data_IF_709572820639
#
_entry.id   IF_709572820639
#
_cell.length_a   1.000
_cell.length_b   1.000
_cell.length_c   1.000
_cell.angle_alpha   90.00
_cell.angle_beta   90.00
_cell.angle_gamma   90.00
#
_symmetry.space_group_name_H-M   'P 1'
#
loop_
_entity.id
_entity.type
_entity.pdbx_description
1 polymer ?
#
# COMPACT_ATOMS: atom_id res chain seq x y z
N UNK A 1 -22.65 3.76 20.65
CA UNK A 1 -22.44 4.24 19.44
C UNK A 1 -21.65 3.75 18.14
N UNK A 2 -21.43 3.42 16.78
CA UNK A 2 -21.15 2.52 16.50
C UNK A 2 -19.35 3.23 16.16
N UNK A 3 -18.79 2.35 16.98
CA UNK A 3 -17.54 3.04 17.40
C UNK A 3 -16.23 2.05 16.19
N UNK A 4 -16.94 1.97 14.26
CA UNK A 4 -16.19 1.08 13.70
C UNK A 4 -16.57 2.23 12.45
N UNK A 5 -17.13 2.98 12.90
CA UNK A 5 -17.15 4.69 11.45
C UNK A 5 -16.31 5.42 11.95
N UNK A 6 -15.54 5.68 13.23
CA UNK A 6 -14.40 5.97 13.17
C UNK A 6 -13.02 5.91 13.74
N UNK A 7 -12.17 6.67 12.75
CA UNK A 7 -11.14 6.59 13.14
C UNK A 7 -10.11 6.94 14.43
N UNK A 8 -9.65 5.64 15.28
CA UNK A 8 -9.07 5.92 16.75
C UNK A 8 -7.34 6.06 16.29
N UNK A 9 -6.82 7.23 17.58
CA UNK A 9 -5.76 7.67 17.24
C UNK A 9 -4.71 6.42 16.47
N UNK A 10 -4.28 5.56 17.19
CA UNK A 10 -3.78 4.11 16.49
C UNK A 10 -3.87 4.23 15.30
N UNK A 11 -4.90 3.67 14.29
CA UNK A 11 -5.01 3.44 13.05
C UNK A 11 -4.51 4.56 12.33
N UNK A 12 -4.63 6.15 12.93
CA UNK A 12 -4.48 7.05 12.05
C UNK A 12 -2.73 7.57 12.35
N UNK A 13 -2.19 7.03 13.28
CA UNK A 13 -1.02 6.68 13.38
C UNK A 13 0.03 5.78 12.44
N UNK A 14 -0.88 4.56 12.29
CA UNK A 14 -0.55 3.36 11.61
C UNK A 14 -0.44 3.61 10.07
N UNK A 15 -1.72 4.15 9.52
CA UNK A 15 -1.83 4.89 8.09
C UNK A 15 -0.82 6.01 8.24
N UNK A 16 -0.48 6.85 9.05
CA UNK A 16 0.16 7.73 8.83
C UNK A 16 2.11 7.29 8.58
N UNK A 17 2.04 5.93 9.44
CA UNK A 17 3.21 5.59 9.29
C UNK A 17 3.56 5.20 7.84
N UNK A 18 3.07 3.99 7.58
CA UNK A 18 2.48 3.17 6.20
C UNK A 18 2.72 4.46 5.13
N UNK A 19 2.05 5.69 5.26
CA UNK A 19 2.03 6.24 4.37
C UNK A 19 3.03 7.11 3.95
N UNK A 20 4.20 7.58 4.99
CA UNK A 20 5.45 8.16 5.14
C UNK A 20 6.33 6.96 4.78
N UNK A 21 6.26 6.08 4.86
CA UNK A 21 7.21 4.83 4.44
C UNK A 21 6.39 4.89 2.95
N UNK A 22 5.43 4.82 2.33
CA UNK A 22 5.57 4.06 0.95
C UNK A 22 5.78 5.92 -0.07
N UNK A 23 5.81 7.32 0.78
CA UNK A 23 6.25 8.40 0.15
C UNK A 23 7.68 8.51 0.16
N UNK A 24 8.45 8.16 1.03
CA UNK A 24 9.97 8.01 0.80
C UNK A 24 10.04 6.90 -0.59
N UNK A 25 9.97 5.55 -0.70
CA UNK A 25 10.02 4.75 -1.61
C UNK A 25 9.80 5.38 -2.56
N UNK A 26 8.08 5.63 -3.18
CA UNK A 26 8.02 6.20 -4.07
C UNK A 26 8.41 7.43 -4.80
N UNK A 27 9.00 8.66 -3.56
CA UNK A 27 9.69 9.48 -4.06
C UNK A 27 11.83 8.84 -4.89
N UNK A 28 11.83 8.19 -4.16
CA UNK A 28 13.12 7.24 -4.70
C UNK A 28 12.76 6.56 -6.09
N UNK A 29 12.06 5.89 -6.08
CA UNK A 29 11.40 4.87 -7.66
C UNK A 29 10.95 6.74 -8.66
N UNK A 30 10.41 7.50 -7.96
CA UNK A 30 9.99 8.80 -8.98
C UNK A 30 11.19 9.77 -9.73
N UNK A 31 12.21 9.65 -8.61
CA UNK A 31 12.67 11.50 -8.83
C UNK A 31 14.63 10.22 -9.16
N UNK A 32 14.99 8.95 -8.74
CA UNK A 32 16.12 8.15 -8.83
C UNK A 32 16.25 7.11 -9.78
N UNK A 33 15.65 7.42 -11.21
CA UNK A 33 15.56 5.47 -11.70
C UNK A 33 17.04 6.10 -12.22
N UNK A 34 17.59 6.81 -12.43
CA UNK A 34 18.97 6.56 -13.48
C UNK A 34 20.01 6.22 -12.64
N UNK A 35 20.06 6.23 -11.09
CA UNK A 35 21.06 5.26 -10.49
C UNK A 35 21.65 4.22 -10.55
N UNK A 36 21.16 3.81 -11.80
CA UNK A 36 21.37 2.33 -12.22
C UNK A 36 21.49 1.23 -11.18
N UNK A 37 20.96 1.59 -10.00
CA UNK A 37 20.86 0.52 -9.00
C UNK A 37 19.16 0.20 -9.51
N UNK A 38 18.85 -1.43 -9.53
CA UNK A 38 17.64 -1.88 -9.94
C UNK A 38 16.88 -1.77 -8.68
N UNK A 39 16.04 -0.54 -8.48
CA UNK A 39 15.01 -0.36 -7.52
C UNK A 39 13.77 -1.32 -7.67
N UNK A 40 13.87 -1.78 -9.05
CA UNK A 40 12.66 -3.28 -9.60
C UNK A 40 13.48 -4.20 -9.49
N UNK A 41 12.28 -5.08 -9.03
CA UNK A 41 13.52 -6.49 -8.91
C UNK A 41 13.65 -6.93 -10.64
N UNK A 42 13.50 -6.37 -11.33
CA UNK A 42 14.00 -6.67 -12.97
C UNK A 42 14.32 -5.32 -13.76
N UNK A 43 15.06 -5.18 -14.61
CA UNK A 43 15.72 -4.13 -15.24
C UNK A 43 14.18 -3.41 -16.07
N UNK A 44 13.27 -2.39 -15.63
CA UNK A 44 13.02 -1.95 -16.76
C UNK A 44 13.34 -0.35 -16.80
N UNK A 45 12.34 -0.03 -17.49
CA UNK A 45 12.32 1.59 -18.37
C UNK A 45 12.63 2.92 -17.23
N UNK A 46 13.58 3.53 -17.38
CA UNK A 46 13.74 4.76 -16.47
C UNK A 46 11.95 5.37 -16.31
N UNK A 47 10.97 5.22 -17.76
CA UNK A 47 9.74 5.97 -17.28
C UNK A 47 8.85 4.97 -16.87
N UNK A 48 8.92 3.57 -16.37
CA UNK A 48 8.32 2.23 -15.93
C UNK A 48 8.53 2.97 -14.69
N UNK A 49 10.05 2.88 -14.39
CA UNK A 49 9.81 3.53 -12.63
C UNK A 49 9.44 4.49 -12.15
N UNK A 50 9.58 5.55 -12.71
CA UNK A 50 8.45 6.90 -12.90
C UNK A 50 6.97 6.57 -12.21
N UNK A 51 6.61 5.69 -13.33
CA UNK A 51 4.90 5.70 -13.52
C UNK A 51 4.66 4.41 -11.93
N UNK A 52 5.80 3.51 -11.40
CA UNK A 52 5.32 3.24 -10.29
C UNK A 52 5.55 4.15 -9.23
N UNK A 53 6.97 4.88 -9.05
CA UNK A 53 6.68 5.51 -8.01
C UNK A 53 5.74 6.15 -8.10
N UNK A 54 5.16 7.23 -9.08
CA UNK A 54 4.23 8.37 -9.23
C UNK A 54 2.76 7.10 -8.41
N UNK A 55 2.32 6.15 -8.93
CA UNK A 55 1.56 5.21 -7.99
C UNK A 55 2.07 4.96 -6.58
N UNK A 56 2.68 5.06 -6.01
CA UNK A 56 3.31 4.62 -4.45
C UNK A 56 2.94 5.77 -4.01
N UNK A 57 3.96 6.99 -4.46
CA UNK A 57 3.56 8.38 -3.71
C UNK A 57 1.74 8.04 -3.34
N UNK A 58 0.71 8.06 -4.36
CA UNK A 58 -0.33 8.71 -4.68
C UNK A 58 -0.87 7.81 -3.46
N UNK A 59 -0.52 7.03 -3.43
CA UNK A 59 -0.85 5.34 -2.08
C UNK A 59 -0.15 6.17 -0.97
N UNK A 60 1.07 6.55 -0.85
CA UNK A 60 1.21 7.36 0.30
C UNK A 60 0.95 8.95 0.89
N UNK A 61 0.55 9.57 0.04
CA UNK A 61 -0.28 10.54 0.01
C UNK A 61 -1.75 10.38 0.62
N UNK A 62 -2.60 9.37 -0.02
CA UNK A 62 -4.14 9.01 0.59
C UNK A 62 -3.46 8.46 1.70
N UNK A 63 -2.75 7.71 2.08
CA UNK A 63 -2.87 7.17 3.74
C UNK A 63 -2.37 8.25 4.38
N UNK A 64 -1.65 9.47 4.47
CA UNK A 64 -1.27 10.59 5.43
C UNK A 64 -2.29 11.07 5.72
N UNK A 65 -3.48 11.83 4.44
CA UNK A 65 -4.67 12.20 4.35
C UNK A 65 -5.83 11.17 5.19
N UNK A 66 -5.73 9.73 5.39
CA UNK A 66 -6.46 9.21 5.81
C UNK A 66 -6.10 9.50 7.17
N UNK A 67 -4.97 9.45 7.89
CA UNK A 67 -4.45 10.12 9.01
C UNK A 67 -5.26 11.58 9.56
N UNK A 68 -5.90 12.16 8.94
CA UNK A 68 -6.02 13.65 8.82
C UNK A 68 -7.77 12.89 9.51
N UNK A 69 -8.09 12.37 8.51
CA UNK A 69 -9.88 11.70 8.80
C UNK A 69 -10.24 11.34 10.10
N UNK A 70 -11.48 12.05 10.54
CA UNK A 70 -11.86 10.82 11.79
C UNK A 70 -12.67 9.92 11.27
N UNK A 71 -13.46 10.47 10.01
CA UNK A 71 -14.47 9.47 9.59
C UNK A 71 -13.89 8.33 8.49
N UNK A 72 -14.47 6.94 8.46
CA UNK A 72 -14.02 6.07 7.38
C UNK A 72 -14.78 6.33 5.89
N UNK A 73 -15.71 7.01 6.10
CA UNK A 73 -16.23 7.31 4.78
C UNK A 73 -15.81 8.04 3.55
N UNK A 74 -15.16 9.30 3.72
CA UNK A 74 -14.23 10.09 3.05
C UNK A 74 -13.25 9.21 2.18
N UNK A 75 -12.69 8.36 3.00
CA UNK A 75 -11.25 7.52 2.73
C UNK A 75 -11.17 6.55 2.37
N UNK A 76 -13.00 5.60 2.52
CA UNK A 76 -13.13 4.43 2.26
C UNK A 76 -12.44 4.04 0.65
N UNK A 77 -13.25 5.25 -0.42
CA UNK A 77 -12.69 4.87 -2.21
C UNK A 77 -10.94 4.07 -2.12
N UNK A 78 -10.19 5.19 -1.30
CA UNK A 78 -8.99 5.41 -1.36
C UNK A 78 -7.99 3.83 -0.74
N UNK A 79 -9.35 3.34 0.52
CA UNK A 79 -8.58 2.10 1.16
C UNK A 79 -9.01 1.07 0.24
N UNK A 80 -10.20 1.02 -0.98
CA UNK A 80 -10.87 -0.12 -1.39
C UNK A 80 -9.66 -0.40 -2.70
N UNK A 81 -8.65 0.79 -3.15
CA UNK A 81 -8.06 0.99 -4.51
C UNK A 81 -7.02 0.46 -3.72
N UNK A 82 -6.06 0.76 -2.57
CA UNK A 82 -5.09 0.84 -2.21
C UNK A 82 -4.97 -1.24 -1.73
N UNK A 83 -6.08 -1.88 -1.40
CA UNK A 83 -6.25 -3.03 -1.30
C UNK A 83 -6.50 -3.72 -2.43
N UNK A 84 -7.39 -3.21 -3.25
CA UNK A 84 -7.22 -4.00 -4.87
C UNK A 84 -5.74 -4.14 -5.74
N UNK A 85 -5.39 -2.75 -5.62
CA UNK A 85 -3.98 -2.67 -6.18
C UNK A 85 -3.00 -3.77 -5.84
N UNK A 86 -2.73 -3.63 -4.44
CA UNK A 86 -1.49 -3.58 -3.20
C UNK A 86 -1.67 -5.31 -3.25
N UNK A 87 -3.21 -5.85 -3.69
CA UNK A 87 -3.59 -7.21 -3.24
C UNK A 87 -2.46 -8.05 -4.99
N UNK A 88 -2.76 -7.05 -6.06
CA UNK A 88 -2.18 -7.59 -7.42
C UNK A 88 -1.15 -7.74 -7.31
N UNK A 89 -0.11 -6.43 -6.78
CA UNK A 89 0.79 -6.28 -6.47
C UNK A 89 1.83 -7.74 -5.80
N UNK A 90 1.07 -7.77 -4.45
CA UNK A 90 1.78 -8.54 -3.64
C UNK A 90 1.57 -10.25 -4.78
N UNK A 91 0.60 -10.62 -5.32
CA UNK A 91 0.07 -11.88 -5.86
C UNK A 91 1.40 -12.08 -6.82
N UNK A 92 1.41 -11.05 -8.09
CA UNK A 92 2.16 -10.78 -9.04
C UNK A 92 3.98 -11.04 -8.23
N UNK A 93 4.09 -10.67 -7.12
CA UNK A 93 5.66 -10.66 -6.72
C UNK A 93 5.67 -11.94 -6.07
N UNK A 94 4.57 -12.69 -5.42
CA UNK A 94 4.20 -13.96 -5.01
C UNK A 94 4.23 -14.77 -6.28
N UNK A 95 3.54 -14.78 -6.97
CA UNK A 95 4.14 -15.86 -8.66
C UNK A 95 5.18 -15.62 -9.33
N UNK A 96 5.74 -14.54 -9.39
CA UNK A 96 7.29 -14.53 -9.97
C UNK A 96 8.49 -15.40 -8.73
N UNK A 97 8.33 -15.31 -7.60
CA UNK A 97 9.16 -16.13 -6.59
C UNK A 97 8.98 -17.39 -6.28
N UNK A 98 8.04 -17.62 -6.50
CA UNK A 98 7.59 -19.13 -6.64
C UNK A 98 7.06 -20.16 -7.63
N UNK A 99 6.44 -19.65 -8.56
CA UNK A 99 6.63 -20.31 -10.17
C UNK A 99 7.32 -19.96 -10.74
N UNK A 100 7.65 -18.43 -11.10
CA UNK A 100 9.18 -18.53 -11.92
C UNK A 100 10.53 -18.43 -11.47
N UNK A 101 10.39 -18.41 -10.19
CA UNK A 101 11.67 -18.64 -9.62
C UNK A 101 12.66 -17.67 -9.86
N UNK A 102 11.59 -16.48 -9.25
CA UNK A 102 12.72 -15.21 -9.68
C UNK A 102 13.61 -15.06 -8.52
N UNK A 103 14.98 -14.09 -9.09
CA UNK A 103 15.87 -13.75 -7.99
C UNK A 103 15.29 -13.50 -6.69
N UNK A 104 15.99 -14.08 -5.54
CA UNK A 104 15.53 -13.79 -3.75
C UNK A 104 15.09 -12.29 -3.52
N UNK A 105 15.94 -11.12 -4.29
CA UNK A 105 15.77 -9.51 -4.18
C UNK A 105 14.23 -9.36 -3.95
N UNK A 106 13.04 -10.18 -4.98
CA UNK A 106 11.96 -10.01 -4.54
C UNK A 106 10.88 -10.47 -3.46
N UNK A 107 11.94 -11.07 -2.63
CA UNK A 107 11.46 -10.83 -1.24
C UNK A 107 11.59 -9.80 -0.40
N UNK A 108 12.46 -8.69 -0.81
CA UNK A 108 12.59 -7.50 -0.22
C UNK A 108 11.45 -6.71 -0.80
N UNK A 109 11.16 -6.42 -1.87
CA UNK A 109 9.80 -5.94 -2.41
C UNK A 109 8.70 -6.65 -2.10
N UNK A 110 8.38 -7.87 -1.84
CA UNK A 110 7.28 -8.36 -1.10
C UNK A 110 6.80 -7.65 0.17
N UNK A 111 8.19 -7.73 0.84
CA UNK A 111 8.39 -7.53 2.37
C UNK A 111 7.97 -5.81 2.58
N UNK A 112 8.21 -5.26 1.62
CA UNK A 112 8.05 -3.58 1.50
C UNK A 112 6.31 -3.34 1.13
N UNK A 113 5.90 -4.30 -0.04
CA UNK A 113 4.48 -3.89 -0.20
C UNK A 113 3.82 -4.33 0.77
N UNK A 114 3.83 -5.98 1.24
CA UNK A 114 2.84 -6.09 2.36
C UNK A 114 2.86 -5.14 3.73
N UNK A 115 3.24 -4.44 4.26
CA UNK A 115 3.03 -4.43 5.28
C UNK A 115 2.10 -2.91 5.30
N UNK A 116 2.39 -2.59 4.05
CA UNK A 116 1.41 -1.18 4.06
C UNK A 116 0.03 -2.18 3.56
N UNK A 117 -0.32 -3.07 2.76
CA UNK A 117 -1.03 -4.02 2.02
C UNK A 117 -1.82 -4.35 4.04
N UNK A 118 -1.30 -4.72 4.63
CA UNK A 118 -1.83 -5.32 6.29
C UNK A 118 -2.34 -4.38 6.55
N UNK A 119 -1.51 -2.99 6.87
CA UNK A 119 -2.66 -2.08 7.14
C UNK A 119 -4.11 -1.74 6.60
N UNK A 120 -3.64 -1.70 5.68
CA UNK A 120 -5.00 -1.26 4.61
C UNK A 120 -6.26 -1.83 5.03
N UNK A 121 -6.07 -3.70 4.62
CA UNK A 121 -6.62 -4.66 4.84
C UNK A 121 -7.42 -4.71 6.46
N UNK A 122 -6.51 -4.33 7.34
CA UNK A 122 -6.95 -4.00 8.52
C UNK A 122 -7.88 -2.95 8.74
N UNK A 123 -7.70 -2.14 8.27
CA UNK A 123 -8.90 -0.91 8.13
C UNK A 123 -9.82 -1.63 7.74
N UNK A 124 -10.02 -1.84 6.39
CA UNK A 124 -11.05 -2.28 5.64
C UNK A 124 -11.94 -3.46 6.26
N UNK A 125 -11.30 -4.44 6.91
CA UNK A 125 -11.88 -5.13 7.42
C UNK A 125 -12.79 -5.23 8.35
N UNK A 126 -12.43 -3.96 9.25
CA UNK A 126 -12.58 -3.76 10.65
C UNK A 126 -13.85 -2.67 10.34
N UNK A 127 -13.90 -1.56 9.48
CA UNK A 127 -14.70 -0.69 8.96
C UNK A 127 -15.67 -0.89 7.94
N UNK A 128 -15.46 -2.27 7.08
CA UNK A 128 -17.01 -2.18 5.97
C UNK A 128 -16.50 -4.20 6.37
N UNK A 129 -16.19 -4.55 6.37
CA UNK A 129 -16.40 -6.16 6.81
C UNK A 129 -17.45 -6.92 7.69
N UNK A 130 -16.71 -6.62 8.56
CA UNK A 130 -17.31 -6.89 10.57
C UNK A 130 -18.48 -6.33 10.91
N UNK A 131 -18.61 -5.22 10.51
CA UNK A 131 -19.66 -4.60 10.71
C UNK A 131 -21.08 -5.55 10.21
N UNK A 132 -20.95 -6.20 8.53
CA UNK A 132 -21.56 -6.96 7.83
C UNK A 132 -22.19 -7.85 8.43
N UNK A 133 -21.15 -8.38 8.30
CA UNK A 133 -21.17 -10.58 8.99
C UNK A 133 -21.42 -10.09 10.38
N UNK A 134 -21.66 -8.94 11.73
CA UNK A 134 -22.43 -8.82 12.68
C UNK A 134 -23.72 -8.42 12.77
N UNK A 135 -24.43 -8.53 11.36
CA UNK A 135 -25.95 -8.08 11.18
C UNK A 135 -26.77 -9.05 10.99
N UNK A 136 -26.13 -10.19 9.87
CA UNK A 136 -26.52 -11.34 9.77
C UNK A 136 -26.87 -12.25 10.94
#
# INVERSE_FOLDING_TARGET
MNNHLTFSLPERRLALFAGLFNLVIGLAFFFLPELNIPVWPVSISPILDRFIGAIVIGNGVGAIWLATQREWAPVRPLAMVAVVYGTLVALALLYHLLWLHAATIFWLYFLFDVPFLVVFYGLFIYHDIMPRIRRD
#
